data_IF_473093599672
#
_entry.id   IF_473093599672
#
_cell.length_a   1.000
_cell.length_b   1.000
_cell.length_c   1.000
_cell.angle_alpha   90.00
_cell.angle_beta   90.00
_cell.angle_gamma   90.00
#
_symmetry.space_group_name_H-M   'P 1'
#
loop_
_entity.id
_entity.type
_entity.pdbx_description
1 polymer ?
#
# COMPACT_ATOMS: atom_id res chain seq x y z
N UNK A 1 -54.18 9.09 41.97
CA UNK A 1 -54.89 10.17 41.34
C UNK A 1 -54.11 10.39 40.12
N UNK A 2 -54.42 10.68 39.00
CA UNK A 2 -53.63 10.58 38.07
C UNK A 2 -52.52 9.63 37.27
N UNK A 3 -53.00 8.73 36.52
CA UNK A 3 -53.13 8.63 34.92
C UNK A 3 -52.22 9.46 33.93
N UNK A 4 -51.44 9.25 33.60
CA UNK A 4 -50.86 9.30 32.63
C UNK A 4 -50.42 8.24 31.70
N UNK A 5 -51.45 7.90 30.40
CA UNK A 5 -51.35 6.90 29.09
C UNK A 5 -50.10 7.07 27.81
N UNK A 6 -50.13 5.52 28.18
CA UNK A 6 -48.62 5.23 27.25
C UNK A 6 -49.46 5.21 25.70
N UNK A 7 -49.10 5.93 24.89
CA UNK A 7 -49.49 6.00 23.29
C UNK A 7 -48.64 6.30 22.40
N UNK A 8 -47.17 7.09 22.47
CA UNK A 8 -46.50 7.49 21.24
C UNK A 8 -45.27 6.93 20.76
N UNK A 9 -44.51 5.97 21.40
CA UNK A 9 -43.45 6.20 21.69
C UNK A 9 -43.20 4.26 20.58
N UNK A 10 -44.21 3.66 20.29
CA UNK A 10 -44.10 2.42 19.18
C UNK A 10 -44.54 2.63 17.84
N UNK A 11 -44.18 3.31 17.27
CA UNK A 11 -44.67 3.77 16.04
C UNK A 11 -43.43 4.20 14.82
N UNK A 12 -42.15 3.93 15.46
CA UNK A 12 -40.67 4.24 14.92
C UNK A 12 -40.09 2.89 14.81
N UNK A 13 -40.31 1.29 14.56
CA UNK A 13 -39.95 0.38 14.23
C UNK A 13 -40.70 -0.74 13.57
N UNK A 14 -41.49 0.14 12.21
CA UNK A 14 -42.04 -1.00 11.43
C UNK A 14 -41.33 0.18 10.35
N UNK A 15 -40.87 -0.86 9.01
CA UNK A 15 -40.44 -0.66 7.87
C UNK A 15 -39.32 -0.27 7.28
N UNK A 16 -38.31 -0.94 7.53
CA UNK A 16 -37.12 -1.30 6.40
C UNK A 16 -37.92 -2.38 6.42
N UNK A 17 -38.53 -3.05 5.21
CA UNK A 17 -38.18 -4.13 4.74
C UNK A 17 -36.72 -4.22 4.20
N UNK A 18 -36.76 -5.88 5.38
CA UNK A 18 -35.44 -6.24 4.61
C UNK A 18 -35.20 -6.59 3.09
N UNK A 19 -34.53 -6.01 2.51
CA UNK A 19 -33.93 -7.04 1.28
C UNK A 19 -33.64 -8.49 1.45
N UNK A 20 -34.88 -9.09 0.92
CA UNK A 20 -34.79 -10.69 0.87
C UNK A 20 -33.43 -10.89 -0.42
N UNK A 21 -32.35 -10.62 -0.17
CA UNK A 21 -31.33 -10.70 -0.98
C UNK A 21 -31.38 -12.35 -1.24
N UNK A 22 -31.90 -12.85 -2.67
CA UNK A 22 -31.52 -14.35 -3.09
C UNK A 22 -30.48 -14.76 -2.58
N UNK A 23 -30.55 -16.10 -2.04
CA UNK A 23 -29.26 -17.24 -1.37
C UNK A 23 -27.98 -17.32 -2.46
N UNK A 24 -28.45 -16.65 -3.65
CA UNK A 24 -27.18 -16.77 -4.93
C UNK A 24 -25.96 -15.11 -4.43
N UNK A 25 -26.93 -13.86 -3.87
CA UNK A 25 -26.13 -12.64 -3.61
C UNK A 25 -25.23 -13.06 -2.43
N UNK A 26 -25.99 -13.79 -1.16
CA UNK A 26 -25.41 -14.17 0.11
C UNK A 26 -23.86 -15.03 -0.09
N UNK A 27 -24.61 -15.96 -1.27
CA UNK A 27 -23.27 -17.25 -1.27
C UNK A 27 -22.23 -16.39 -2.29
N UNK A 28 -22.26 -15.53 -2.85
CA UNK A 28 -21.28 -14.64 -3.83
C UNK A 28 -20.48 -13.77 -2.53
N UNK A 29 -21.49 -12.86 -1.81
CA UNK A 29 -20.59 -12.41 -0.62
C UNK A 29 -19.67 -12.78 -0.49
N UNK A 30 -20.18 -14.07 0.36
CA UNK A 30 -19.62 -15.16 1.47
C UNK A 30 -18.27 -15.60 0.54
N UNK A 31 -18.29 -15.87 -0.32
CA UNK A 31 -17.05 -16.33 -1.87
C UNK A 31 -16.32 -14.95 -2.00
N UNK A 32 -16.46 -13.89 -1.82
CA UNK A 32 -15.83 -12.83 -2.32
C UNK A 32 -14.92 -12.76 -0.48
N UNK A 33 -15.52 -12.49 0.25
CA UNK A 33 -14.88 -12.53 1.56
C UNK A 33 -14.05 -13.50 2.13
N UNK A 34 -14.27 -14.81 1.52
CA UNK A 34 -13.29 -15.83 1.82
C UNK A 34 -11.96 -15.41 1.09
N UNK A 35 -12.13 -15.66 -0.14
CA UNK A 35 -10.71 -15.02 -1.04
C UNK A 35 -10.07 -13.93 -0.49
N UNK A 36 -11.01 -12.62 -0.20
CA UNK A 36 -10.21 -11.35 0.19
C UNK A 36 -9.34 -12.01 1.70
N UNK A 37 -10.17 -12.96 2.51
CA UNK A 37 -9.41 -13.16 3.75
C UNK A 37 -7.97 -14.03 3.46
N UNK A 38 -8.29 -15.05 2.14
CA UNK A 38 -7.03 -15.98 1.83
C UNK A 38 -5.70 -15.20 1.28
N UNK A 39 -6.42 -14.06 0.51
CA UNK A 39 -5.31 -13.21 -0.02
C UNK A 39 -4.31 -12.65 1.15
N UNK A 40 -5.18 -12.24 1.79
CA UNK A 40 -4.26 -11.40 3.34
C UNK A 40 -3.48 -12.14 4.03
N UNK A 41 -3.88 -13.34 4.06
CA UNK A 41 -3.18 -14.64 5.32
C UNK A 41 -1.97 -15.06 4.23
N UNK A 42 -1.92 -15.03 3.00
CA UNK A 42 -0.83 -15.64 2.47
C UNK A 42 0.21 -14.58 2.35
N UNK A 43 -0.39 -12.97 1.89
CA UNK A 43 0.57 -12.08 1.53
C UNK A 43 1.05 -12.13 3.42
N UNK A 44 0.47 -11.85 4.15
CA UNK A 44 1.27 -11.72 6.01
C UNK A 44 2.06 -12.85 5.41
N UNK A 45 1.61 -13.82 5.63
CA UNK A 45 2.63 -15.09 6.08
C UNK A 45 3.97 -15.01 5.05
N UNK A 46 3.82 -14.51 3.82
CA UNK A 46 4.89 -14.49 3.11
C UNK A 46 5.70 -12.93 3.43
N UNK A 47 5.54 -11.98 4.57
CA UNK A 47 6.29 -11.01 4.71
C UNK A 47 6.56 -11.32 5.96
N UNK A 48 5.84 -12.26 6.94
CA UNK A 48 6.36 -12.93 8.33
C UNK A 48 7.50 -13.97 7.39
N UNK A 49 7.70 -14.28 6.78
CA UNK A 49 8.80 -15.63 6.31
C UNK A 49 9.61 -14.57 5.66
N UNK A 50 9.22 -13.71 5.37
CA UNK A 50 10.56 -12.86 4.60
C UNK A 50 11.43 -12.27 5.95
N UNK A 51 10.61 -11.52 6.49
CA UNK A 51 11.58 -10.94 7.90
C UNK A 51 11.96 -11.43 8.52
N UNK A 52 11.30 -12.78 8.75
CA UNK A 52 11.75 -13.27 10.36
C UNK A 52 11.18 -12.97 11.26
N UNK A 53 9.94 -11.78 11.37
CA UNK A 53 9.64 -11.47 12.12
C UNK A 53 9.76 -11.82 14.03
N UNK A 54 10.94 -10.93 14.62
CA UNK A 54 11.10 -11.29 15.79
C UNK A 54 11.12 -9.99 16.80
N UNK A 55 10.79 -10.56 17.60
CA UNK A 55 10.45 -9.24 18.99
C UNK A 55 9.44 -8.81 18.66
N UNK A 56 9.32 -7.43 18.72
CA UNK A 56 7.72 -6.61 18.94
C UNK A 56 7.39 -6.36 17.67
N UNK A 57 7.97 -7.15 16.40
CA UNK A 57 7.46 -6.36 15.01
C UNK A 57 6.18 -7.14 14.79
N UNK A 58 5.39 -6.08 13.97
CA UNK A 58 4.16 -6.20 13.79
C UNK A 58 3.75 -5.34 12.24
N UNK A 59 2.19 -5.99 11.78
CA UNK A 59 1.74 -5.59 10.72
C UNK A 59 0.93 -4.82 10.86
N UNK A 60 0.56 -3.83 10.20
CA UNK A 60 -0.55 -2.89 10.75
C UNK A 60 -1.28 -2.14 8.96
N UNK A 61 -2.15 -1.80 9.47
CA UNK A 61 -2.99 -0.94 8.23
C UNK A 61 -2.94 -1.69 7.11
N UNK A 62 -3.15 -3.28 6.97
CA UNK A 62 -3.41 -4.00 6.10
C UNK A 62 -5.01 -3.89 5.18
N UNK A 63 -4.49 -3.66 4.07
CA UNK A 63 -5.88 -3.69 2.98
C UNK A 63 -6.08 -4.56 1.70
N UNK A 64 -6.84 -5.11 1.47
CA UNK A 64 -6.90 -6.24 0.62
C UNK A 64 -7.83 -5.18 -1.01
N UNK A 65 -7.44 -5.08 -1.91
CA UNK A 65 -8.08 -4.59 -3.42
C UNK A 65 -7.82 -5.89 -4.34
N UNK A 66 -8.92 -6.13 -4.98
CA UNK A 66 -9.12 -7.11 -6.25
C UNK A 66 -8.57 -6.56 -7.19
N UNK A 67 -8.10 -6.87 -8.08
CA UNK A 67 -7.29 -6.38 -9.21
C UNK A 67 -8.03 -6.90 -10.48
N UNK A 68 -7.35 -6.13 -11.29
CA UNK A 68 -8.05 -6.09 -13.14
C UNK A 68 -8.29 -7.70 -13.51
N UNK A 69 -7.15 -8.65 -12.90
CA UNK A 69 -7.32 -10.08 -13.54
C UNK A 69 -8.18 -10.89 -12.23
N UNK A 70 -9.39 -11.39 -12.89
CA UNK A 70 -9.70 -11.75 -11.77
C UNK A 70 -8.87 -13.43 -11.24
N UNK A 71 -9.50 -13.48 -9.82
CA UNK A 71 -8.91 -14.06 -8.76
C UNK A 71 -7.16 -13.77 -8.46
N UNK A 72 -6.80 -12.15 -8.92
CA UNK A 72 -5.94 -11.76 -8.26
C UNK A 72 -6.36 -10.43 -7.66
N UNK A 73 -5.76 -10.59 -6.18
CA UNK A 73 -5.52 -9.33 -5.17
C UNK A 73 -4.39 -8.51 -4.87
N UNK A 74 -4.30 -7.25 -4.33
CA UNK A 74 -2.98 -6.60 -4.13
C UNK A 74 -3.24 -6.66 -2.40
N UNK A 75 -2.46 -6.91 -2.00
CA UNK A 75 -2.16 -6.67 -0.12
C UNK A 75 -1.21 -5.57 0.32
N UNK A 76 -1.89 -4.59 0.40
CA UNK A 76 -1.10 -3.41 0.77
C UNK A 76 -1.13 -3.23 2.38
N UNK A 77 -0.07 -3.00 2.97
CA UNK A 77 0.13 -2.94 4.70
C UNK A 77 1.57 -1.77 5.08
N UNK A 78 1.25 -2.01 6.38
CA UNK A 78 2.61 -1.26 7.06
C UNK A 78 3.62 -2.37 7.90
N UNK A 79 4.99 -2.23 8.10
CA UNK A 79 5.55 -2.86 9.50
C UNK A 79 5.88 -2.02 9.78
N UNK A 80 5.66 -2.48 11.60
CA UNK A 80 6.15 -1.23 12.65
C UNK A 80 7.17 -2.01 13.03
N UNK A 81 8.89 -2.11 12.78
CA UNK A 81 9.70 -2.87 13.18
C UNK A 81 9.77 -3.10 14.97
N UNK A 82 9.19 -1.88 16.05
CA UNK A 82 9.24 -1.76 17.19
C UNK A 82 8.08 -1.96 17.74
N UNK A 83 6.90 -2.31 17.00
CA UNK A 83 5.13 -1.85 17.69
C UNK A 83 5.18 -1.02 18.15
N UNK A 84 5.46 0.40 18.60
CA UNK A 84 5.11 1.37 18.52
C UNK A 84 4.22 2.03 17.66
N UNK A 85 3.00 2.79 17.99
CA UNK A 85 2.50 3.55 17.22
C UNK A 85 3.20 4.62 16.54
N UNK A 86 3.94 5.18 16.65
CA UNK A 86 3.99 6.60 16.47
C UNK A 86 5.55 6.29 15.47
N UNK A 87 5.95 5.31 15.61
CA UNK A 87 7.31 4.72 14.75
C UNK A 87 7.10 4.97 13.31
N UNK A 88 8.34 5.27 13.03
CA UNK A 88 8.05 5.19 11.30
C UNK A 88 7.77 3.44 11.09
N UNK A 89 7.63 3.60 10.10
CA UNK A 89 6.79 1.93 9.67
C UNK A 89 7.83 1.63 7.73
N UNK A 90 7.56 0.47 7.64
CA UNK A 90 8.00 -0.11 6.31
C UNK A 90 6.58 -0.30 5.55
N UNK A 91 7.28 0.15 4.22
CA UNK A 91 5.49 -0.31 3.54
C UNK A 91 5.90 -1.53 2.75
N UNK A 92 4.83 -2.12 2.49
CA UNK A 92 4.69 -3.42 1.93
C UNK A 92 3.63 -3.36 0.86
N UNK A 93 3.82 -4.45 -0.64
CA UNK A 93 2.79 -4.56 -1.42
C UNK A 93 3.10 -6.47 -1.74
N UNK A 94 1.70 -6.75 -1.63
CA UNK A 94 2.20 -8.73 -2.00
C UNK A 94 0.87 -8.31 -3.43
N UNK A 95 1.39 -9.00 -4.01
CA UNK A 95 0.50 -9.58 -5.22
C UNK A 95 -0.20 -11.11 -5.06
N UNK A 96 -1.20 -11.75 -5.25
CA UNK A 96 -1.77 -12.84 -4.65
C UNK A 96 -2.90 -12.98 -5.89
N UNK A 97 -2.44 -14.24 -6.26
CA UNK A 97 -3.25 -15.14 -7.70
C UNK A 97 -3.89 -15.96 -6.28
N UNK A 98 -4.91 -16.43 -6.53
CA UNK A 98 -6.24 -17.62 -5.84
C UNK A 98 -6.45 -18.50 -7.20
N UNK A 99 -6.36 -19.74 -7.33
CA UNK A 99 -6.64 -20.65 -8.09
C UNK A 99 -7.44 -21.82 -6.81
N UNK A 100 -8.94 -21.93 -7.30
CA UNK A 100 -9.82 -22.63 -6.23
C UNK A 100 -9.81 -22.60 -4.79
N UNK A 101 -9.78 -20.53 -4.60
CA UNK A 101 -9.88 -19.99 -3.32
C UNK A 101 -8.95 -20.39 -2.39
N UNK A 102 -7.50 -20.68 -3.15
CA UNK A 102 -6.24 -20.61 -2.18
C UNK A 102 -5.33 -19.96 -2.84
N UNK A 103 -3.97 -19.47 -2.24
CA UNK A 103 -3.34 -19.02 -3.00
C UNK A 103 -1.88 -20.07 -3.77
N UNK A 104 -2.26 -19.92 -4.70
CA UNK A 104 -1.24 -20.45 -6.00
C UNK A 104 -0.22 -19.95 -6.09
N UNK A 105 0.03 -18.67 -5.96
CA UNK A 105 1.21 -17.46 -6.52
C UNK A 105 0.98 -16.29 -5.42
N UNK A 106 2.34 -15.97 -4.95
CA UNK A 106 2.29 -14.77 -4.17
C UNK A 106 3.57 -14.05 -4.58
N UNK A 107 3.90 -12.53 -4.64
CA UNK A 107 5.02 -12.02 -5.01
C UNK A 107 4.92 -10.86 -3.79
N UNK A 108 5.87 -10.32 -3.22
CA UNK A 108 6.16 -9.36 -2.25
C UNK A 108 7.49 -8.60 -2.54
N UNK A 109 7.00 -7.14 -2.34
CA UNK A 109 8.02 -6.20 -1.76
C UNK A 109 7.51 -5.26 -1.17
N UNK A 110 9.06 -5.14 -0.09
CA UNK A 110 9.15 -4.53 0.89
C UNK A 110 10.44 -3.53 0.92
N UNK A 111 10.13 -1.68 1.35
CA UNK A 111 10.49 -0.95 1.29
C UNK A 111 12.13 -1.04 2.16
N UNK A 112 12.52 -2.00 2.37
CA UNK A 112 13.95 -1.88 3.29
C UNK A 112 14.86 -0.87 3.29
N UNK A 113 14.73 0.05 2.30
CA UNK A 113 15.87 1.30 1.64
C UNK A 113 14.63 2.61 1.37
N UNK A 114 15.36 3.26 1.22
CA UNK A 114 14.93 4.61 0.67
C UNK A 114 14.68 4.47 -0.89
N UNK A 115 14.99 3.68 -1.49
CA UNK A 115 15.23 3.52 -3.17
C UNK A 115 13.94 2.70 -3.29
N UNK A 116 13.64 1.49 -2.48
CA UNK A 116 12.70 0.42 -2.52
C UNK A 116 11.31 0.88 -1.47
N UNK A 117 11.72 1.90 -0.80
CA UNK A 117 10.37 2.31 -0.15
C UNK A 117 9.70 3.37 -1.00
N UNK A 118 10.66 3.94 -1.96
CA UNK A 118 9.88 4.86 -3.01
C UNK A 118 9.30 3.65 -4.45
N UNK A 119 9.83 2.76 -4.02
CA UNK A 119 9.47 1.78 -5.52
C UNK A 119 8.18 0.72 -5.06
N UNK A 120 8.19 0.78 -3.29
CA UNK A 120 7.35 0.02 -3.28
C UNK A 120 5.89 1.17 -3.48
N UNK A 121 6.01 2.12 -3.16
CA UNK A 121 4.96 3.18 -2.90
C UNK A 121 4.45 4.01 -4.02
N UNK A 122 5.49 3.64 -5.25
CA UNK A 122 5.01 3.75 -6.45
C UNK A 122 4.22 2.26 -7.07
N UNK A 123 4.60 1.24 -6.76
CA UNK A 123 3.51 -0.13 -6.69
C UNK A 123 2.27 0.05 -5.94
N UNK A 124 2.12 0.69 -4.55
CA UNK A 124 0.85 0.95 -4.04
C UNK A 124 0.11 2.01 -4.86
N UNK A 125 0.48 2.73 -5.25
CA UNK A 125 -0.49 3.55 -6.35
C UNK A 125 -0.84 2.85 -6.99
N UNK A 126 0.04 2.01 -7.83
CA UNK A 126 -0.45 1.47 -9.20
C UNK A 126 -1.61 0.38 -8.31
N UNK A 127 -1.53 -0.30 -7.91
CA UNK A 127 -2.22 -1.57 -7.47
C UNK A 127 -3.41 -1.73 -6.36
N UNK A 128 -2.72 -0.71 -5.09
CA UNK A 128 -3.90 -0.36 -3.80
C UNK A 128 -5.03 0.21 -4.06
N UNK A 129 -6.24 0.07 -5.20
CA UNK A 129 -7.29 0.44 -5.51
C UNK A 129 -8.29 -1.22 -6.22
N UNK A 130 -9.32 -0.35 -5.78
CA UNK A 130 -10.53 -1.62 -6.78
C UNK A 130 -10.17 -1.33 -8.42
N UNK A 131 -9.46 -2.41 -8.77
CA UNK A 131 -9.43 -2.47 -10.40
C UNK A 131 -7.95 -2.29 -10.64
N UNK A 132 -7.18 -1.96 -9.21
CA UNK A 132 -5.71 -1.89 -9.56
C UNK A 132 -5.02 -2.84 -10.47
N UNK A 133 -3.46 -2.90 -10.89
CA UNK A 133 -2.85 -3.57 -11.21
C UNK A 133 -3.02 -3.75 -13.21
N UNK A 134 -1.61 -4.53 -13.42
CA UNK A 134 -1.71 -4.32 -14.75
C UNK A 134 -2.96 -4.66 -15.42
N UNK A 135 -3.35 -4.25 -16.64
CA UNK A 135 -4.15 -3.57 -17.56
C UNK A 135 -4.49 -5.14 -18.37
N UNK A 136 -5.35 -5.65 -18.47
CA UNK A 136 -5.32 -7.27 -19.82
C UNK A 136 -4.73 -6.54 -20.70
N UNK A 137 -3.91 -7.40 -21.13
CA UNK A 137 -3.46 -6.95 -22.18
C UNK A 137 -2.33 -6.16 -22.44
N UNK A 138 -1.67 -5.48 -21.75
CA UNK A 138 -0.79 -4.39 -21.73
C UNK A 138 0.35 -5.33 -21.02
N UNK A 139 1.11 -6.30 -21.51
CA UNK A 139 2.68 -6.07 -21.10
C UNK A 139 3.17 -5.19 -20.08
N UNK A 140 3.62 -5.40 -19.40
CA UNK A 140 4.34 -4.38 -18.40
C UNK A 140 4.59 -3.18 -19.18
N UNK A 141 4.63 -1.85 -19.14
CA UNK A 141 4.87 -1.23 -19.87
C UNK A 141 6.00 -0.81 -18.63
N UNK A 142 7.04 -1.06 -19.39
CA UNK A 142 8.54 -0.37 -18.55
C UNK A 142 7.78 1.00 -18.69
N UNK A 143 7.24 1.25 -17.90
CA UNK A 143 7.25 2.92 -17.13
C UNK A 143 8.74 3.28 -17.02
N UNK A 144 9.26 3.98 -18.32
CA UNK A 144 10.53 4.02 -17.91
C UNK A 144 10.50 5.47 -17.18
N UNK A 145 10.14 5.25 -15.87
CA UNK A 145 10.84 5.82 -15.10
C UNK A 145 12.40 5.89 -14.71
N UNK A 146 12.92 6.73 -15.10
CA UNK A 146 14.38 7.10 -15.08
C UNK A 146 14.60 5.98 -13.90
N UNK A 147 15.52 5.16 -13.84
CA UNK A 147 16.40 4.42 -12.71
C UNK A 147 16.31 5.33 -11.58
N UNK A 148 16.03 4.88 -10.41
CA UNK A 148 15.88 6.12 -9.12
C UNK A 148 17.22 6.08 -8.95
N UNK A 149 18.04 7.16 -8.76
CA UNK A 149 19.10 7.49 -7.80
C UNK A 149 20.03 6.50 -7.49
N UNK A 150 20.58 5.49 -7.30
CA UNK A 150 21.05 4.61 -6.45
C UNK A 150 21.40 5.56 -5.61
N UNK A 151 21.84 4.99 -4.48
CA UNK A 151 22.39 5.46 -3.01
C UNK A 151 23.85 6.17 -2.78
N UNK A 152 24.34 5.01 -4.15
CA UNK A 152 25.82 6.04 -4.46
C UNK A 152 25.88 7.14 -5.15
N UNK A 153 24.80 7.47 -5.96
CA UNK A 153 24.41 8.83 -7.05
C UNK A 153 23.92 9.74 -5.83
N UNK A 154 22.96 9.51 -5.11
CA UNK A 154 22.40 10.68 -3.52
C UNK A 154 23.55 10.80 -2.53
N UNK A 155 24.46 9.96 -2.29
CA UNK A 155 26.00 9.98 -2.10
C UNK A 155 26.47 11.20 -2.54
N UNK A 156 26.69 11.26 -3.88
CA UNK A 156 27.78 12.14 -4.60
C UNK A 156 26.81 13.27 -4.73
N UNK A 157 25.41 13.68 -4.81
CA UNK A 157 25.03 14.35 -5.20
C UNK A 157 24.72 15.25 -3.40
N UNK A 158 24.97 14.80 -1.91
CA UNK A 158 24.98 15.09 -1.13
C UNK A 158 26.62 16.13 -1.09
N UNK A 159 27.48 15.31 -2.15
CA UNK A 159 28.86 15.51 -1.59
C UNK A 159 29.29 17.27 -2.28
N UNK A 160 28.58 16.95 -3.47
CA UNK A 160 28.28 18.05 -4.89
C UNK A 160 27.82 19.41 -3.92
N UNK A 161 26.70 18.90 -3.39
CA UNK A 161 25.89 20.69 -2.73
C UNK A 161 26.75 20.79 -1.35
N UNK A 162 27.70 19.88 -1.15
CA UNK A 162 28.71 20.43 0.64
C UNK A 162 29.89 21.35 0.02
N UNK A 163 29.92 20.81 -1.22
CA UNK A 163 31.06 21.39 -2.02
C UNK A 163 31.36 23.12 -1.69
N UNK A 164 31.85 23.98 -0.97
CA UNK A 164 32.05 25.40 -0.71
C UNK A 164 31.96 26.24 -2.49
N UNK A 165 31.09 27.27 -2.35
CA UNK A 165 31.47 27.89 -3.36
C UNK A 165 32.83 28.15 -4.34
N UNK A 166 33.27 28.53 -5.47
CA UNK A 166 34.46 28.54 -5.46
C UNK A 166 34.79 30.24 -5.57
N UNK A 167 35.72 30.50 -5.40
CA UNK A 167 35.85 32.08 -4.80
C UNK A 167 35.39 33.01 -6.27
N UNK A 168 34.59 34.08 -6.25
CA UNK A 168 34.59 34.65 -7.18
C UNK A 168 35.44 35.34 -7.73
N UNK A 169 36.09 34.96 -8.99
CA UNK A 169 37.53 36.01 -9.38
C UNK A 169 37.24 37.22 -9.45
N UNK A 170 37.59 38.21 -8.95
CA UNK A 170 37.97 39.44 -8.77
C UNK A 170 37.90 39.99 -10.56
N UNK A 171 37.24 40.97 -10.48
CA UNK A 171 37.38 41.69 -11.72
C UNK A 171 39.01 42.54 -12.05
N UNK A 172 39.59 41.88 -12.72
CA UNK A 172 40.83 42.74 -12.96
C UNK A 172 40.54 44.01 -13.68
N UNK A 173 41.50 44.99 -12.56
CA UNK A 173 41.54 46.95 -12.70
C UNK A 173 42.32 46.61 -14.07
N UNK A 174 42.04 47.88 -14.82
CA UNK A 174 42.59 48.01 -16.24
C UNK A 174 43.69 49.28 -15.69
N UNK A 175 44.74 49.11 -16.01
CA UNK A 175 46.25 49.33 -15.96
C UNK A 175 45.85 50.79 -16.18
N UNK A 176 46.71 51.91 -15.18
CA UNK A 176 46.74 53.52 -16.05
C UNK A 176 47.36 53.19 -16.99
N UNK A 177 47.48 54.11 -18.00
CA UNK A 177 47.80 54.69 -19.32
C UNK A 177 48.30 55.72 -18.69
N UNK A 178 49.58 56.20 -19.59
CA UNK A 178 50.66 56.81 -19.88
C UNK A 178 50.41 58.70 -19.53
#
# INVERSE_FOLDING_TARGET
MLKVTPALLLLALLGLPGCDDPPEAQQQAGSVQAATAEARRAAEEQVRARLRIVGDMSLRAIQVYPQQVPGSYAVCGQINPTGAANDPFIPWVATVALQDGKASRASLAIGLSNVEASRVYLEMVDRCFEGGGPRNGQMPAVSGLPPLPSDTALAQQREAAQAPPAPTAAPSQPAPGA
#
